data_IF_763346752530
#
_entry.id   IF_763346752530
#
_cell.length_a   1.000
_cell.length_b   1.000
_cell.length_c   1.000
_cell.angle_alpha   90.00
_cell.angle_beta   90.00
_cell.angle_gamma   90.00
#
_symmetry.space_group_name_H-M   'P 1'
#
loop_
_entity.id
_entity.type
_entity.pdbx_description
1 polymer ?
#
# COMPACT_ATOMS: atom_id res chain seq x y z
N UNK A 1 8.73 55.07 -81.18
CA UNK A 1 9.45 53.74 -80.93
C UNK A 1 9.62 53.23 -79.39
N UNK A 2 8.53 52.52 -78.92
CA UNK A 2 7.70 52.21 -78.25
C UNK A 2 9.27 51.19 -76.88
N UNK A 3 9.90 52.62 -76.17
CA UNK A 3 10.65 52.44 -75.18
C UNK A 3 9.24 51.88 -73.77
N UNK A 4 10.04 51.06 -73.32
CA UNK A 4 10.37 51.07 -71.70
C UNK A 4 8.30 50.84 -70.70
N UNK A 5 7.92 49.43 -71.62
CA UNK A 5 6.55 48.81 -70.52
C UNK A 5 6.74 47.55 -70.17
N UNK A 6 7.53 46.54 -70.66
CA UNK A 6 7.37 45.25 -70.81
C UNK A 6 7.75 44.35 -70.05
N UNK A 7 8.61 45.14 -68.93
CA UNK A 7 9.03 44.23 -68.14
C UNK A 7 8.78 43.76 -66.66
N UNK A 8 7.97 44.48 -66.06
CA UNK A 8 7.63 45.15 -64.58
C UNK A 8 6.24 43.92 -64.46
N UNK A 9 5.58 43.93 -65.35
CA UNK A 9 4.73 42.12 -64.90
C UNK A 9 4.84 40.83 -65.14
N UNK A 10 5.99 40.39 -65.85
CA UNK A 10 6.53 39.59 -65.80
C UNK A 10 7.31 39.01 -64.50
N UNK A 11 6.91 39.88 -63.38
CA UNK A 11 7.31 40.53 -62.06
C UNK A 11 6.73 40.00 -60.73
N UNK A 12 5.39 39.95 -61.37
CA UNK A 12 4.36 40.10 -60.31
C UNK A 12 3.94 38.49 -60.73
N UNK A 13 4.00 37.58 -59.45
CA UNK A 13 3.67 36.20 -59.87
C UNK A 13 4.22 35.26 -60.39
N UNK A 14 5.70 34.80 -60.12
CA UNK A 14 6.44 33.93 -59.81
C UNK A 14 5.70 33.20 -58.51
N UNK A 15 4.16 33.47 -58.09
CA UNK A 15 3.78 33.37 -57.07
C UNK A 15 2.51 32.14 -57.12
N UNK A 16 2.50 30.92 -58.61
CA UNK A 16 1.45 29.91 -58.65
C UNK A 16 2.72 28.93 -58.93
N UNK A 17 3.65 28.97 -58.24
CA UNK A 17 4.74 27.75 -58.27
C UNK A 17 4.07 26.59 -57.49
N UNK A 18 3.52 25.48 -58.33
CA UNK A 18 2.57 24.36 -57.60
C UNK A 18 3.52 24.19 -56.35
N UNK A 19 3.05 24.61 -55.40
CA UNK A 19 3.15 23.93 -53.81
C UNK A 19 2.26 22.40 -53.93
N UNK A 20 2.51 21.60 -55.09
CA UNK A 20 2.14 20.32 -55.21
C UNK A 20 2.57 19.66 -53.64
N UNK A 21 1.88 19.87 -52.68
CA UNK A 21 1.21 18.92 -50.83
C UNK A 21 2.48 17.83 -50.84
N UNK A 22 3.36 18.28 -49.78
CA UNK A 22 3.34 17.24 -49.04
C UNK A 22 3.42 16.03 -49.53
N UNK A 23 4.01 15.24 -50.32
CA UNK A 23 4.53 13.77 -50.23
C UNK A 23 5.02 13.38 -49.28
N UNK A 24 4.61 12.38 -48.18
CA UNK A 24 5.33 12.29 -47.28
C UNK A 24 6.30 10.72 -47.50
N UNK A 25 7.58 11.63 -47.27
CA UNK A 25 8.49 10.39 -47.59
C UNK A 25 8.43 8.88 -47.34
N UNK A 26 7.49 8.69 -46.30
CA UNK A 26 7.32 7.50 -45.85
C UNK A 26 6.34 7.20 -45.89
N UNK A 27 5.97 5.78 -47.41
CA UNK A 27 4.46 4.83 -47.04
C UNK A 27 3.98 4.07 -46.12
N UNK A 28 3.11 4.11 -45.61
CA UNK A 28 2.00 3.77 -44.57
C UNK A 28 2.16 2.22 -45.22
N UNK A 29 2.88 1.25 -44.43
CA UNK A 29 2.38 0.00 -45.29
C UNK A 29 1.50 -0.78 -43.87
N UNK A 30 0.01 -1.03 -44.66
CA UNK A 30 -0.94 -1.72 -43.56
C UNK A 30 -0.37 -2.86 -43.51
N UNK A 31 -0.06 -3.42 -42.34
CA UNK A 31 0.43 -5.15 -42.18
C UNK A 31 -0.53 -5.43 -41.77
N UNK A 32 -1.42 -6.41 -42.64
CA UNK A 32 -2.58 -7.23 -42.35
C UNK A 32 -2.69 -7.99 -41.44
N UNK A 33 -3.08 -7.73 -40.01
CA UNK A 33 -2.93 -8.67 -39.33
C UNK A 33 -3.03 -9.94 -39.61
N UNK A 34 -3.93 -10.22 -40.47
CA UNK A 34 -4.49 -11.64 -40.84
C UNK A 34 -4.03 -12.57 -41.88
N UNK A 35 -2.91 -12.29 -42.11
CA UNK A 35 -2.10 -13.11 -43.36
C UNK A 35 -1.09 -13.46 -42.34
N UNK A 36 -1.49 -15.12 -42.83
CA UNK A 36 -0.81 -16.31 -42.31
C UNK A 36 1.09 -16.35 -42.40
N UNK A 37 1.74 -15.27 -43.02
CA UNK A 37 3.02 -15.16 -43.62
C UNK A 37 3.33 -14.18 -42.81
N UNK A 38 2.58 -13.40 -41.85
CA UNK A 38 2.91 -12.55 -40.93
C UNK A 38 3.12 -12.70 -39.33
N UNK A 39 4.08 -12.80 -38.54
CA UNK A 39 4.01 -13.40 -37.38
C UNK A 39 2.66 -12.54 -36.63
N UNK A 40 2.01 -12.83 -35.93
CA UNK A 40 0.83 -12.08 -35.02
C UNK A 40 1.90 -11.10 -34.35
N UNK A 41 1.16 -9.90 -34.17
CA UNK A 41 1.43 -9.31 -32.76
C UNK A 41 1.54 -9.66 -31.58
N UNK A 42 2.56 -8.84 -30.89
CA UNK A 42 2.58 -9.28 -29.51
C UNK A 42 1.33 -9.01 -28.91
N UNK A 43 0.89 -10.24 -28.14
CA UNK A 43 -0.74 -10.49 -27.42
C UNK A 43 -0.18 -10.05 -25.72
N UNK A 44 -1.20 -9.87 -25.02
CA UNK A 44 -0.95 -9.82 -23.16
C UNK A 44 -1.00 -11.43 -22.58
N UNK A 45 -0.08 -12.45 -22.66
CA UNK A 45 0.47 -13.42 -22.09
C UNK A 45 -0.15 -13.69 -21.04
N UNK A 46 -0.14 -12.81 -19.79
CA UNK A 46 -0.39 -12.93 -18.50
C UNK A 46 -1.35 -13.81 -18.15
N UNK A 47 -2.21 -14.13 -18.83
CA UNK A 47 -3.54 -15.16 -18.54
C UNK A 47 -2.97 -16.55 -18.74
N UNK A 48 -2.15 -16.55 -19.47
CA UNK A 48 -1.76 -18.14 -20.38
C UNK A 48 -0.49 -18.68 -19.84
N UNK A 49 0.59 -17.59 -19.33
CA UNK A 49 1.82 -17.79 -18.69
C UNK A 49 1.44 -18.67 -17.44
N UNK A 50 2.26 -19.91 -17.40
CA UNK A 50 2.42 -20.76 -16.50
C UNK A 50 2.68 -20.57 -15.26
N UNK A 51 2.16 -20.19 -14.52
CA UNK A 51 2.35 -19.08 -13.58
C UNK A 51 3.64 -20.30 -12.05
N UNK A 52 4.20 -20.28 -11.50
CA UNK A 52 5.04 -20.71 -10.65
C UNK A 52 3.43 -21.11 -9.11
N UNK A 53 3.63 -22.36 -8.50
CA UNK A 53 2.81 -22.90 -7.66
C UNK A 53 2.52 -22.19 -6.28
N UNK A 54 3.72 -21.68 -6.16
CA UNK A 54 3.20 -20.65 -5.13
C UNK A 54 1.57 -19.44 -5.72
N UNK A 55 1.94 -19.22 -6.68
CA UNK A 55 0.85 -17.89 -6.75
C UNK A 55 -0.15 -18.21 -7.12
N UNK A 56 -0.38 -19.52 -7.95
CA UNK A 56 -1.37 -20.43 -8.24
C UNK A 56 -2.07 -20.71 -6.93
N UNK A 57 -1.56 -21.28 -6.30
CA UNK A 57 -2.25 -21.79 -4.73
C UNK A 57 -2.85 -20.23 -4.26
N UNK A 58 -1.85 -19.18 -4.20
CA UNK A 58 -2.35 -18.18 -3.70
C UNK A 58 -3.56 -17.32 -4.38
N UNK A 59 -3.38 -17.62 -5.35
CA UNK A 59 -4.55 -16.97 -6.11
C UNK A 59 -6.00 -18.18 -6.11
N UNK A 60 -5.63 -19.00 -6.20
CA UNK A 60 -6.78 -20.38 -6.10
C UNK A 60 -7.75 -19.94 -4.56
N UNK A 61 -6.37 -19.90 -3.25
CA UNK A 61 -7.29 -19.63 -1.95
C UNK A 61 -7.67 -18.73 -2.13
N UNK A 62 -7.49 -16.91 -3.33
CA UNK A 62 -8.51 -16.17 -3.13
C UNK A 62 -9.70 -16.80 -3.22
N UNK A 63 -9.87 -17.07 -4.81
CA UNK A 63 -11.23 -17.85 -5.16
C UNK A 63 -11.90 -18.70 -4.55
N UNK A 64 -11.39 -19.31 -3.56
CA UNK A 64 -12.01 -20.17 -2.91
C UNK A 64 -13.20 -19.95 -1.95
N UNK A 65 -12.47 -18.13 -1.23
CA UNK A 65 -12.76 -17.44 0.04
C UNK A 65 -13.79 -16.84 -0.29
N UNK A 66 -13.89 -16.30 -1.87
CA UNK A 66 -14.81 -15.51 -2.30
C UNK A 66 -16.27 -17.20 -2.94
N UNK A 67 -15.95 -18.05 -3.20
CA UNK A 67 -17.18 -18.74 -3.39
C UNK A 67 -17.66 -19.32 -2.46
N UNK A 68 -16.77 -19.93 -1.54
CA UNK A 68 -17.69 -21.06 -0.61
C UNK A 68 -18.24 -19.78 0.58
N UNK A 69 -19.11 -20.24 1.46
CA UNK A 69 -19.70 -19.53 2.59
C UNK A 69 -18.91 -19.27 3.41
N UNK A 70 -18.09 -18.38 3.86
CA UNK A 70 -17.54 -17.98 4.82
C UNK A 70 -18.61 -17.63 5.99
N UNK A 71 -17.63 -18.60 6.75
CA UNK A 71 -18.58 -18.59 8.38
C UNK A 71 -18.71 -16.95 8.85
N UNK A 72 -19.38 -16.87 9.82
CA UNK A 72 -19.61 -14.88 9.58
C UNK A 72 -18.60 -14.54 11.03
N UNK A 73 -17.85 -15.64 11.60
CA UNK A 73 -16.52 -14.87 12.58
C UNK A 73 -15.70 -14.80 11.70
N UNK A 74 -15.57 -15.10 10.66
CA UNK A 74 -14.11 -15.17 9.35
C UNK A 74 -15.10 -13.79 8.99
N UNK A 75 -16.22 -13.67 8.68
CA UNK A 75 -16.56 -12.80 6.94
C UNK A 75 -16.13 -11.11 8.08
N UNK A 76 -15.84 -10.95 9.37
CA UNK A 76 -16.04 -9.55 10.19
C UNK A 76 -14.44 -9.39 9.22
N UNK A 77 -13.84 -10.00 9.09
CA UNK A 77 -12.56 -9.57 8.79
C UNK A 77 -12.04 -8.86 7.31
N UNK A 78 -13.41 -9.05 6.41
CA UNK A 78 -13.57 -8.55 5.18
C UNK A 78 -13.78 -7.07 4.95
N UNK A 79 -15.28 -6.28 5.99
CA UNK A 79 -14.79 -5.79 6.75
C UNK A 79 -14.54 -4.38 6.99
N UNK A 80 -13.31 -3.75 6.57
CA UNK A 80 -12.31 -2.81 6.89
C UNK A 80 -12.66 -1.26 7.16
N UNK A 81 -12.22 -0.58 7.99
CA UNK A 81 -12.62 0.84 8.32
C UNK A 81 -12.25 1.51 6.82
N UNK A 82 -13.17 2.47 7.09
CA UNK A 82 -13.44 3.10 5.58
C UNK A 82 -11.71 4.35 5.40
N UNK A 83 -11.52 4.48 4.41
CA UNK A 83 -9.55 4.79 4.35
C UNK A 83 -9.90 6.56 5.04
N UNK A 84 -10.86 7.29 5.07
CA UNK A 84 -10.55 8.69 5.88
C UNK A 84 -10.30 8.55 7.25
N UNK A 85 -11.41 7.30 7.77
CA UNK A 85 -11.16 6.92 8.89
C UNK A 85 -10.07 5.86 9.47
N UNK A 86 -9.48 5.24 8.57
CA UNK A 86 -7.89 4.77 8.55
C UNK A 86 -6.99 5.81 8.73
N UNK A 87 -7.20 6.67 8.10
CA UNK A 87 -6.05 7.79 8.13
C UNK A 87 -5.86 8.63 9.36
N UNK A 88 -7.18 8.46 10.40
CA UNK A 88 -7.06 9.19 11.60
C UNK A 88 -7.03 8.33 12.87
N UNK A 89 -6.93 6.52 12.24
CA UNK A 89 -6.68 5.88 13.69
C UNK A 89 -5.56 4.86 13.15
N UNK A 90 -5.37 4.62 11.96
CA UNK A 90 -3.83 3.80 11.63
C UNK A 90 -2.98 3.90 10.94
N UNK A 91 -1.79 4.15 11.77
CA UNK A 91 -0.69 3.81 11.04
C UNK A 91 0.62 4.62 9.79
N UNK A 92 1.73 4.76 10.08
CA UNK A 92 2.46 5.96 9.78
C UNK A 92 3.45 5.89 7.99
N UNK A 93 2.53 5.12 7.33
CA UNK A 93 3.45 5.31 5.60
C UNK A 93 2.97 6.22 4.54
N UNK A 94 1.58 7.16 4.94
CA UNK A 94 1.35 8.15 4.07
C UNK A 94 1.49 9.69 4.79
N UNK A 95 3.09 10.48 5.08
CA UNK A 95 3.40 11.07 5.81
C UNK A 95 2.56 12.47 4.89
N UNK A 96 1.64 12.43 4.83
CA UNK A 96 0.63 13.91 5.17
C UNK A 96 0.16 13.61 5.49
N UNK A 97 -0.12 14.99 6.17
CA UNK A 97 -1.20 15.64 7.20
C UNK A 97 -2.65 15.20 8.60
N UNK A 98 -1.54 14.84 9.31
CA UNK A 98 -2.34 14.76 10.43
C UNK A 98 -1.80 14.02 11.62
N UNK A 99 -2.27 14.83 13.22
CA UNK A 99 -0.80 14.11 14.13
C UNK A 99 -1.99 13.35 14.23
N UNK A 100 -1.50 11.73 14.63
CA UNK A 100 -1.79 10.16 14.76
C UNK A 100 -1.78 10.32 16.46
N UNK A 101 -3.05 9.77 16.60
CA UNK A 101 -3.39 9.39 17.89
C UNK A 101 -2.53 8.22 18.80
N UNK A 102 -2.10 7.20 17.62
CA UNK A 102 -1.53 6.10 18.11
C UNK A 102 -0.03 6.30 17.84
N UNK A 103 1.20 7.58 17.56
CA UNK A 103 1.81 8.07 17.68
C UNK A 103 2.06 8.62 18.77
N UNK A 104 1.55 9.26 19.45
CA UNK A 104 1.54 9.47 20.99
C UNK A 104 1.64 8.47 21.91
N UNK A 105 1.19 7.40 21.76
CA UNK A 105 1.17 5.91 22.45
C UNK A 105 2.41 5.37 21.74
N UNK A 106 3.29 5.40 21.00
CA UNK A 106 4.18 4.81 20.21
C UNK A 106 5.23 4.01 21.48
N UNK A 107 5.27 2.46 21.63
CA UNK A 107 5.93 1.87 22.07
C UNK A 107 7.93 2.35 22.19
N UNK A 108 8.23 2.82 22.97
CA UNK A 108 10.07 3.42 22.73
C UNK A 108 10.55 2.43 22.06
N UNK A 109 11.78 3.18 20.87
CA UNK A 109 12.87 2.16 20.40
C UNK A 109 13.54 1.40 21.25
N UNK A 110 14.53 0.97 20.73
CA UNK A 110 15.69 -0.05 21.94
C UNK A 110 16.44 1.36 22.20
N UNK A 111 16.72 2.22 21.46
CA UNK A 111 17.81 3.25 21.34
C UNK A 111 17.36 4.05 22.66
N UNK A 112 16.33 4.32 22.39
CA UNK A 112 15.54 5.59 23.36
C UNK A 112 15.44 5.01 24.91
N UNK A 113 14.64 3.52 25.02
CA UNK A 113 15.20 2.97 26.34
C UNK A 113 16.34 2.84 27.07
N UNK A 114 17.76 2.75 26.17
CA UNK A 114 18.58 2.81 26.79
C UNK A 114 19.78 4.35 26.69
N UNK A 115 18.75 5.16 26.04
CA UNK A 115 18.98 6.83 26.56
C UNK A 115 18.60 7.22 27.95
N UNK A 116 16.98 6.33 28.07
CA UNK A 116 16.30 6.79 29.15
C UNK A 116 16.77 5.91 30.35
N UNK A 117 17.47 4.84 30.48
CA UNK A 117 18.15 4.19 31.53
C UNK A 117 19.08 4.88 31.90
N UNK A 118 20.04 5.09 31.08
CA UNK A 118 21.55 6.23 30.68
C UNK A 118 21.12 7.60 31.97
N UNK A 119 20.19 7.87 31.54
CA UNK A 119 19.57 9.14 32.10
C UNK A 119 18.93 8.92 33.04
N UNK A 120 18.48 8.11 33.83
CA UNK A 120 17.85 7.32 35.22
C UNK A 120 19.33 7.39 35.78
N UNK A 121 20.25 6.56 36.04
CA UNK A 121 21.27 6.27 36.49
C UNK A 121 21.90 7.30 36.92
N UNK A 122 22.02 8.44 35.39
CA UNK A 122 22.89 9.97 36.22
C UNK A 122 21.62 10.47 37.14
N UNK A 123 20.82 10.64 36.95
CA UNK A 123 19.49 11.43 37.71
C UNK A 123 19.49 10.41 39.28
N UNK A 124 19.83 9.42 39.24
CA UNK A 124 19.72 8.72 41.09
C UNK A 124 21.45 8.93 41.62
N UNK A 125 22.48 9.04 40.54
CA UNK A 125 23.88 9.09 40.81
C UNK A 125 23.83 11.15 41.45
N UNK A 126 23.05 11.35 40.80
CA UNK A 126 22.78 12.92 41.45
C UNK A 126 21.86 13.13 42.67
N UNK A 127 21.26 12.09 42.99
CA UNK A 127 20.41 11.90 44.76
C UNK A 127 19.33 12.94 44.22
N UNK A 128 18.54 12.89 43.51
CA UNK A 128 16.89 13.67 42.69
C UNK A 128 16.37 12.55 43.01
N UNK A 129 14.87 12.47 43.82
CA UNK A 129 14.01 11.67 44.22
C UNK A 129 13.19 11.95 42.79
N UNK A 130 13.30 10.60 42.34
CA UNK A 130 13.12 10.42 40.43
C UNK A 130 11.02 9.37 40.93
N UNK A 131 9.99 10.88 41.05
CA UNK A 131 9.22 10.37 40.44
C UNK A 131 8.63 10.15 39.48
N UNK A 132 9.21 8.83 38.55
CA UNK A 132 8.48 8.89 37.23
C UNK A 132 7.49 8.12 36.90
N UNK A 133 6.47 8.81 36.42
CA UNK A 133 5.62 8.21 36.14
C UNK A 133 4.91 7.13 35.28
N UNK A 134 4.79 6.16 35.28
CA UNK A 134 4.88 5.11 34.19
C UNK A 134 4.15 5.90 32.63
N UNK A 135 4.81 5.93 31.92
CA UNK A 135 4.20 5.90 29.81
C UNK A 135 3.33 4.97 29.78
N UNK A 136 2.05 5.93 29.60
CA UNK A 136 1.06 5.57 28.53
C UNK A 136 1.66 4.64 26.87
N UNK A 137 1.25 3.44 26.51
CA UNK A 137 1.55 2.76 26.06
C UNK A 137 1.32 1.97 25.37
N UNK A 138 0.62 1.73 24.16
CA UNK A 138 -0.21 0.76 23.16
C UNK A 138 0.59 -0.93 23.05
N UNK A 139 -0.46 -1.54 23.91
CA UNK A 139 0.11 -2.79 23.62
C UNK A 139 0.02 -3.41 22.29
N UNK A 140 0.94 -4.52 21.76
CA UNK A 140 1.13 -4.99 20.47
C UNK A 140 0.83 -5.96 20.74
N UNK A 141 1.25 -7.31 21.46
CA UNK A 141 1.53 -8.88 21.29
C UNK A 141 -0.06 -9.19 21.87
N UNK A 142 -0.49 -9.65 20.88
CA UNK A 142 -1.96 -10.92 20.94
C UNK A 142 -2.07 -11.41 22.77
N UNK A 143 -0.95 -11.99 22.98
CA UNK A 143 -0.82 -12.66 24.81
C UNK A 143 -1.24 -11.69 25.59
N UNK A 144 -0.31 -10.14 25.57
CA UNK A 144 -0.57 -9.30 25.86
C UNK A 144 -1.85 -8.99 26.23
N UNK A 145 -2.38 -8.19 24.45
CA UNK A 145 -3.75 -7.68 24.62
C UNK A 145 -4.75 -8.45 25.01
N UNK A 146 -4.56 -10.43 25.24
CA UNK A 146 -5.68 -10.73 25.89
C UNK A 146 -5.17 -10.87 27.07
N UNK A 147 -4.77 -10.52 27.39
CA UNK A 147 -4.38 -10.87 29.32
C UNK A 147 -5.31 -9.54 29.62
N UNK A 148 -4.67 -8.36 28.88
CA UNK A 148 -5.54 -7.01 29.29
C UNK A 148 -7.06 -6.78 28.82
N UNK A 149 -7.31 -7.22 28.02
CA UNK A 149 -8.86 -7.48 28.08
C UNK A 149 -9.77 -8.63 28.81
N UNK A 150 -8.82 -9.39 29.26
CA UNK A 150 -9.76 -10.77 30.46
C UNK A 150 -9.62 -9.65 31.50
N UNK A 151 -8.75 -9.03 31.83
CA UNK A 151 -8.66 -8.05 33.37
C UNK A 151 -9.64 -6.86 33.45
N UNK A 152 -9.76 -6.12 32.19
CA UNK A 152 -10.77 -4.70 31.84
C UNK A 152 -11.85 -5.75 32.01
N UNK A 153 -12.14 -7.15 31.61
CA UNK A 153 -14.06 -7.74 31.55
C UNK A 153 -13.95 -8.57 32.69
N UNK A 154 -12.67 -8.88 33.24
CA UNK A 154 -12.89 -9.42 34.86
C UNK A 154 -13.76 -7.89 36.14
N UNK A 155 -13.16 -6.96 35.90
CA UNK A 155 -13.73 -5.81 36.41
C UNK A 155 -14.89 -5.58 35.80
N UNK A 156 -15.37 -4.98 35.11
CA UNK A 156 -16.89 -5.06 34.20
C UNK A 156 -17.88 -6.05 35.09
N UNK A 157 -17.28 -6.92 34.91
CA UNK A 157 -18.35 -8.29 35.17
C UNK A 157 -18.55 -8.28 37.05
N UNK A 158 -17.96 -8.14 37.79
CA UNK A 158 -17.48 -8.27 39.08
C UNK A 158 -16.81 -9.95 39.34
N UNK A 159 -16.78 -10.61 38.83
CA UNK A 159 -16.27 -11.83 38.98
C UNK A 159 -14.58 -11.85 39.08
N UNK A 160 -14.00 -12.02 40.82
CA UNK A 160 -12.62 -12.50 41.11
C UNK A 160 -12.51 -14.03 40.73
N UNK A 161 -12.42 -14.04 39.36
CA UNK A 161 -11.48 -15.02 38.47
C UNK A 161 -10.47 -15.14 39.12
N UNK A 162 -9.71 -15.87 39.81
CA UNK A 162 -8.27 -16.52 40.40
C UNK A 162 -7.90 -16.90 39.06
N UNK A 163 -6.92 -16.99 38.46
CA UNK A 163 -6.21 -17.45 37.61
C UNK A 163 -5.71 -18.93 38.01
N UNK A 164 -6.65 -20.09 37.62
CA UNK A 164 -5.80 -21.50 37.71
C UNK A 164 -4.47 -21.69 36.62
N UNK A 165 -3.59 -21.34 36.72
CA UNK A 165 -2.12 -21.27 35.76
C UNK A 165 -2.70 -22.48 35.49
N UNK A 166 -2.14 -22.87 33.61
CA UNK A 166 -1.29 -23.93 33.21
C UNK A 166 -2.26 -25.47 33.37
N UNK A 167 -2.56 -26.10 32.42
CA UNK A 167 -1.86 -27.29 31.71
C UNK A 167 -2.72 -27.81 30.25
N UNK A 168 -3.87 -27.02 29.59
CA UNK A 168 -4.97 -28.01 29.22
C UNK A 168 -4.79 -27.12 27.73
N UNK A 169 -3.82 -26.45 27.54
CA UNK A 169 -3.47 -26.45 25.65
C UNK A 169 -2.09 -27.10 25.22
N UNK A 170 -1.82 -28.42 25.44
CA UNK A 170 -0.95 -28.89 24.94
C UNK A 170 -1.38 -29.88 24.23
N UNK A 171 -2.42 -30.73 24.53
CA UNK A 171 -2.91 -31.93 23.69
C UNK A 171 -4.10 -31.49 22.81
N UNK A 172 -3.68 -30.78 21.47
CA UNK A 172 -4.46 -30.77 20.59
C UNK A 172 -3.49 -30.71 19.13
N UNK A 173 -2.43 -31.18 19.25
CA UNK A 173 -1.56 -31.41 17.94
C UNK A 173 -0.65 -32.61 17.61
N UNK A 174 -1.53 -33.60 17.73
CA UNK A 174 -0.99 -35.02 17.51
C UNK A 174 -1.83 -35.51 16.37
#
# INVERSE_FOLDING_TARGET
MCLLLSASVLRCNIFLASRESNKPTFQVSSTEVWNWRTLPPKKDLTRYIKWPKSIRLQRQKRILRQRLKVPPALNKFTKTVQNNLASSISFPFVALNYPFILLKYRPEDKAAKKKLLLKKVQSEAEGKPVESKKPIVAEYVLSILHASLSRSLAVLNGELFTYHNSSVFSNCIK
#
